data_IF_789287818993
#
_entry.id   IF_789287818993
#
_cell.length_a   1.000
_cell.length_b   1.000
_cell.length_c   1.000
_cell.angle_alpha   90.00
_cell.angle_beta   90.00
_cell.angle_gamma   90.00
#
_symmetry.space_group_name_H-M   'P 1'
#
loop_
_entity.id
_entity.type
_entity.pdbx_description
1 polymer ?
2 non-polymer ?
3 non-polymer ?
4 non-polymer ?
5 non-polymer ?
6 non-polymer ?
7 water ?
#
# COMPACT_ATOMS: atom_id res chain seq x y z
N UNK A 1 -11.09 0.34 -6.48
CA UNK A 1 -11.02 1.76 -6.96
C UNK A 1 -9.66 2.38 -6.63
N UNK A 2 -8.60 1.83 -7.24
CA UNK A 2 -7.22 2.17 -6.87
C UNK A 2 -6.32 2.68 -8.01
N UNK A 3 -6.86 3.53 -8.89
CA UNK A 3 -6.00 4.17 -9.90
C UNK A 3 -5.16 5.31 -9.27
N UNK A 4 -5.73 6.06 -8.31
CA UNK A 4 -4.98 7.09 -7.57
C UNK A 4 -3.81 6.50 -6.75
N UNK A 5 -4.05 5.39 -6.05
CA UNK A 5 -2.95 4.72 -5.29
C UNK A 5 -1.82 4.24 -6.22
N UNK A 6 -2.19 3.58 -7.32
CA UNK A 6 -1.26 3.21 -8.38
C UNK A 6 -0.47 4.38 -8.91
N UNK A 7 -1.15 5.50 -9.13
CA UNK A 7 -0.46 6.71 -9.59
C UNK A 7 0.55 7.19 -8.55
N UNK A 8 0.15 7.15 -7.28
CA UNK A 8 1.05 7.52 -6.19
C UNK A 8 2.26 6.60 -6.11
N UNK A 9 2.03 5.30 -6.22
CA UNK A 9 3.15 4.33 -6.26
C UNK A 9 4.14 4.69 -7.38
N UNK A 10 3.64 4.89 -8.58
CA UNK A 10 4.54 5.18 -9.71
C UNK A 10 5.29 6.49 -9.51
N UNK A 11 4.58 7.52 -9.08
CA UNK A 11 5.25 8.80 -8.78
C UNK A 11 6.38 8.62 -7.75
N UNK A 12 6.11 7.89 -6.67
CA UNK A 12 7.07 7.76 -5.58
C UNK A 12 8.18 6.73 -5.82
N UNK A 13 7.95 5.73 -6.66
CA UNK A 13 8.94 4.65 -6.81
C UNK A 13 9.68 4.57 -8.16
N UNK A 14 9.19 5.22 -9.21
CA UNK A 14 9.73 5.00 -10.56
C UNK A 14 9.31 3.67 -11.20
N UNK A 15 8.62 2.80 -10.45
CA UNK A 15 8.12 1.53 -10.97
C UNK A 15 6.65 1.65 -11.26
N UNK A 16 6.20 0.86 -12.22
CA UNK A 16 4.78 0.63 -12.43
C UNK A 16 4.08 0.02 -11.19
N UNK A 17 2.82 0.36 -10.97
CA UNK A 17 2.01 -0.24 -9.90
C UNK A 17 1.92 -1.77 -9.98
N UNK A 18 1.97 -2.29 -11.22
CA UNK A 18 2.01 -3.74 -11.53
C UNK A 18 3.09 -4.48 -10.76
N UNK A 19 4.22 -3.81 -10.54
CA UNK A 19 5.34 -4.38 -9.83
C UNK A 19 5.13 -4.57 -8.33
N UNK A 20 4.06 -4.01 -7.78
CA UNK A 20 3.75 -4.15 -6.37
C UNK A 20 2.53 -5.04 -6.11
N UNK A 21 1.64 -5.20 -7.09
CA UNK A 21 0.63 -6.27 -7.04
C UNK A 21 1.29 -7.66 -6.97
N UNK A 22 0.69 -8.53 -6.16
CA UNK A 22 1.16 -9.89 -5.88
C UNK A 22 2.52 -9.99 -5.24
N UNK A 23 3.13 -8.87 -4.91
CA UNK A 23 4.46 -8.91 -4.36
C UNK A 23 4.36 -9.59 -3.02
N UNK A 24 5.28 -10.51 -2.80
CA UNK A 24 5.34 -11.28 -1.57
C UNK A 24 4.01 -11.87 -1.15
N UNK A 25 3.75 -11.80 0.16
CA UNK A 25 2.60 -12.43 0.77
C UNK A 25 1.48 -11.47 1.14
N UNK A 26 1.75 -10.16 1.16
CA UNK A 26 0.77 -9.15 1.54
C UNK A 26 0.40 -8.15 0.45
N UNK A 27 1.24 -7.92 -0.55
CA UNK A 27 0.89 -6.92 -1.55
C UNK A 27 -0.07 -7.50 -2.61
N UNK A 28 -1.24 -6.89 -2.76
CA UNK A 28 -2.34 -7.48 -3.52
C UNK A 28 -3.42 -7.86 -2.54
N UNK A 29 -4.54 -8.35 -3.03
CA UNK A 29 -5.71 -8.52 -2.14
C UNK A 29 -5.45 -9.51 -1.00
N UNK A 30 -5.92 -9.14 0.19
CA UNK A 30 -5.69 -9.91 1.41
C UNK A 30 -4.21 -10.13 1.68
N UNK A 31 -3.85 -11.37 2.02
CA UNK A 31 -2.48 -11.71 2.38
C UNK A 31 -2.45 -12.38 3.74
N UNK A 32 -1.43 -13.20 3.96
CA UNK A 32 -1.37 -14.10 5.11
C UNK A 32 0.07 -14.52 5.35
N UNK A 33 0.32 -15.15 6.50
CA UNK A 33 1.62 -15.73 6.83
C UNK A 33 2.66 -14.64 7.10
N UNK A 34 3.95 -14.92 6.97
CA UNK A 34 4.97 -13.97 7.38
C UNK A 34 5.51 -13.22 6.15
N UNK A 35 5.60 -11.86 6.23
CA UNK A 35 6.08 -11.07 5.11
C UNK A 35 7.48 -11.47 4.70
N UNK A 36 7.74 -11.45 3.39
CA UNK A 36 9.02 -11.91 2.86
C UNK A 36 10.16 -10.94 3.07
N UNK A 37 9.86 -9.64 3.13
CA UNK A 37 10.87 -8.59 3.15
C UNK A 37 10.21 -7.24 3.55
N UNK A 38 10.98 -6.14 3.54
CA UNK A 38 10.52 -4.84 4.05
C UNK A 38 9.39 -4.26 3.20
N UNK A 39 9.51 -4.39 1.89
CA UNK A 39 8.46 -3.95 0.99
C UNK A 39 7.13 -4.65 1.32
N UNK A 40 7.21 -5.95 1.63
CA UNK A 40 6.03 -6.75 1.97
C UNK A 40 5.46 -6.27 3.31
N UNK A 41 6.34 -5.93 4.26
CA UNK A 41 5.88 -5.35 5.52
C UNK A 41 5.07 -4.07 5.24
N UNK A 42 5.50 -3.24 4.28
CA UNK A 42 4.75 -2.04 3.91
C UNK A 42 3.31 -2.39 3.62
N UNK A 43 3.13 -3.47 2.87
CA UNK A 43 1.80 -3.92 2.49
C UNK A 43 0.99 -4.47 3.65
N UNK A 44 1.64 -5.28 4.50
CA UNK A 44 1.07 -5.71 5.77
C UNK A 44 0.55 -4.53 6.61
N UNK A 45 1.40 -3.53 6.79
CA UNK A 45 1.01 -2.29 7.46
C UNK A 45 -0.16 -1.58 6.75
N UNK A 46 -0.14 -1.54 5.42
CA UNK A 46 -1.22 -0.90 4.64
C UNK A 46 -2.55 -1.60 4.84
N UNK A 47 -2.54 -2.93 4.79
CA UNK A 47 -3.71 -3.73 5.13
C UNK A 47 -4.25 -3.42 6.52
N UNK A 48 -3.33 -3.29 7.47
CA UNK A 48 -3.72 -2.91 8.83
C UNK A 48 -4.38 -1.52 8.84
N UNK A 49 -3.78 -0.58 8.10
CA UNK A 49 -4.29 0.80 7.96
C UNK A 49 -5.72 0.80 7.43
N UNK A 50 -5.96 0.05 6.38
CA UNK A 50 -7.32 -0.09 5.86
C UNK A 50 -8.31 -0.68 6.88
N UNK A 51 -7.87 -1.71 7.63
CA UNK A 51 -8.71 -2.32 8.65
C UNK A 51 -9.18 -1.29 9.66
N UNK A 52 -8.25 -0.48 10.15
CA UNK A 52 -8.56 0.63 11.06
C UNK A 52 -9.60 1.58 10.43
N UNK A 53 -9.42 1.90 9.14
CA UNK A 53 -10.37 2.81 8.50
C UNK A 53 -11.77 2.18 8.35
N UNK A 54 -11.82 0.88 8.04
CA UNK A 54 -13.10 0.16 7.98
C UNK A 54 -13.83 0.20 9.35
N UNK A 55 -13.10 0.06 10.45
CA UNK A 55 -13.70 0.14 11.79
C UNK A 55 -14.15 1.58 12.16
N UNK A 56 -13.60 2.60 11.48
CA UNK A 56 -14.10 3.98 11.62
C UNK A 56 -15.36 4.29 10.79
N UNK A 57 -15.86 3.32 10.01
CA UNK A 57 -16.98 3.52 9.09
C UNK A 57 -16.58 3.94 7.68
N UNK A 58 -15.28 3.92 7.35
CA UNK A 58 -14.83 4.29 6.01
C UNK A 58 -14.84 3.07 5.11
N UNK A 59 -14.76 3.31 3.79
CA UNK A 59 -14.63 2.24 2.79
C UNK A 59 -13.36 2.43 1.95
N UNK A 60 -12.17 2.26 2.58
CA UNK A 60 -10.94 2.72 1.93
C UNK A 60 -10.66 2.02 0.62
N UNK A 61 -11.13 0.78 0.44
CA UNK A 61 -11.01 0.11 -0.87
C UNK A 61 -11.71 0.87 -1.99
N UNK A 62 -12.74 1.64 -1.65
CA UNK A 62 -13.51 2.41 -2.63
C UNK A 62 -13.27 3.93 -2.65
N UNK A 63 -12.68 4.49 -1.60
CA UNK A 63 -12.64 5.95 -1.46
C UNK A 63 -11.79 6.57 -2.58
N UNK A 64 -12.28 7.68 -3.13
CA UNK A 64 -11.59 8.46 -4.15
C UNK A 64 -11.06 9.73 -3.47
N UNK A 65 -9.76 9.96 -3.53
CA UNK A 65 -9.18 11.15 -2.92
C UNK A 65 -8.40 11.97 -3.95
N UNK A 66 -7.87 13.09 -3.47
CA UNK A 66 -6.98 13.92 -4.25
C UNK A 66 -5.61 14.03 -3.62
N UNK A 67 -4.61 14.12 -4.48
CA UNK A 67 -3.27 14.36 -4.01
C UNK A 67 -2.37 15.01 -5.03
N UNK A 68 -1.34 15.68 -4.50
CA UNK A 68 -0.22 16.19 -5.28
C UNK A 68 1.09 15.77 -4.63
N UNK A 69 2.16 15.91 -5.42
CA UNK A 69 3.54 15.69 -4.97
C UNK A 69 4.43 16.88 -5.38
N UNK A 70 4.89 17.64 -4.40
CA UNK A 70 5.94 18.64 -4.61
C UNK A 70 7.27 18.05 -4.12
N UNK A 71 8.25 18.91 -3.88
CA UNK A 71 9.50 18.54 -3.25
C UNK A 71 9.30 18.43 -1.75
N UNK A 72 8.33 19.17 -1.24
CA UNK A 72 7.98 19.18 0.18
C UNK A 72 7.26 17.90 0.62
N UNK A 73 6.77 17.12 -0.35
CA UNK A 73 6.29 15.76 -0.11
C UNK A 73 4.97 15.46 -0.80
N UNK A 74 4.13 14.69 -0.13
CA UNK A 74 2.85 14.28 -0.68
C UNK A 74 1.77 15.01 0.07
N UNK A 75 0.94 15.76 -0.67
CA UNK A 75 -0.17 16.50 -0.05
C UNK A 75 -1.47 15.78 -0.34
N UNK A 76 -2.18 15.41 0.71
CA UNK A 76 -3.44 14.65 0.60
C UNK A 76 -4.61 15.60 0.75
N UNK A 77 -5.72 15.26 0.11
CA UNK A 77 -6.91 16.08 0.18
C UNK A 77 -8.16 15.31 -0.23
N UNK A 78 -9.30 15.93 0.04
CA UNK A 78 -10.59 15.34 -0.31
C UNK A 78 -11.71 15.96 0.47
N UNK A 79 -12.91 15.78 -0.06
CA UNK A 79 -14.11 16.35 0.53
C UNK A 79 -14.41 15.78 1.91
N UNK A 80 -14.22 14.48 2.10
CA UNK A 80 -14.52 13.84 3.39
C UNK A 80 -13.24 13.39 4.13
N UNK A 81 -13.38 13.26 5.43
CA UNK A 81 -12.32 12.75 6.27
C UNK A 81 -11.92 11.31 5.89
N UNK A 82 -12.89 10.48 5.53
CA UNK A 82 -12.58 9.13 5.05
C UNK A 82 -11.68 9.09 3.79
N UNK A 83 -11.88 10.03 2.88
CA UNK A 83 -11.07 10.15 1.66
C UNK A 83 -9.65 10.57 2.03
N UNK A 84 -9.56 11.54 2.93
CA UNK A 84 -8.27 12.01 3.42
C UNK A 84 -7.53 10.92 4.23
N UNK A 85 -8.25 10.15 5.04
CA UNK A 85 -7.65 9.02 5.77
C UNK A 85 -7.13 7.96 4.80
N UNK A 86 -7.88 7.70 3.75
CA UNK A 86 -7.47 6.70 2.79
C UNK A 86 -6.16 7.12 2.14
N UNK A 87 -6.09 8.40 1.78
CA UNK A 87 -4.89 9.01 1.21
C UNK A 87 -3.69 8.91 2.14
N UNK A 88 -3.91 9.14 3.43
CA UNK A 88 -2.86 8.97 4.43
C UNK A 88 -2.34 7.53 4.55
N UNK A 89 -3.22 6.54 4.59
CA UNK A 89 -2.75 5.12 4.50
C UNK A 89 -1.90 4.87 3.23
N UNK A 90 -2.43 5.28 2.07
CA UNK A 90 -1.70 5.08 0.79
C UNK A 90 -0.33 5.77 0.81
N UNK A 91 -0.30 6.99 1.36
CA UNK A 91 0.91 7.82 1.39
C UNK A 91 2.00 7.13 2.18
N UNK A 92 1.65 6.69 3.39
CA UNK A 92 2.59 5.95 4.24
C UNK A 92 3.16 4.72 3.53
N UNK A 93 2.31 3.98 2.83
CA UNK A 93 2.73 2.84 2.02
C UNK A 93 3.65 3.19 0.85
N UNK A 94 3.31 4.23 0.10
CA UNK A 94 4.12 4.65 -1.03
C UNK A 94 5.50 5.12 -0.57
N UNK A 95 5.50 5.87 0.53
CA UNK A 95 6.74 6.30 1.15
C UNK A 95 7.56 5.12 1.65
N UNK A 96 6.88 4.17 2.28
CA UNK A 96 7.52 2.93 2.69
C UNK A 96 8.12 2.18 1.46
N UNK A 97 7.38 2.10 0.35
CA UNK A 97 7.92 1.46 -0.86
C UNK A 97 9.20 2.17 -1.32
N UNK A 98 9.14 3.50 -1.44
CA UNK A 98 10.31 4.26 -1.89
C UNK A 98 11.50 4.00 -0.98
N UNK A 99 11.25 4.04 0.32
CA UNK A 99 12.28 3.91 1.34
C UNK A 99 13.04 2.55 1.28
N UNK A 100 12.31 1.50 0.95
CA UNK A 100 12.89 0.17 0.78
C UNK A 100 13.20 -0.24 -0.66
N UNK A 101 13.32 0.72 -1.56
CA UNK A 101 13.69 0.38 -2.94
C UNK A 101 14.99 -0.40 -3.04
N UNK A 102 15.91 -0.16 -2.10
CA UNK A 102 17.19 -0.85 -2.03
C UNK A 102 17.12 -2.35 -1.89
N UNK A 103 16.04 -2.87 -1.30
CA UNK A 103 15.87 -4.32 -1.11
C UNK A 103 14.72 -4.91 -1.91
N UNK A 104 14.05 -4.08 -2.73
CA UNK A 104 13.11 -4.61 -3.71
C UNK A 104 13.80 -5.71 -4.54
N UNK A 105 13.18 -6.88 -4.59
CA UNK A 105 13.68 -8.02 -5.34
C UNK A 105 12.57 -8.54 -6.27
N UNK A 106 12.92 -8.69 -7.55
CA UNK A 106 11.96 -9.09 -8.58
C UNK A 106 11.46 -10.50 -8.43
N UNK A 107 12.26 -11.35 -7.79
CA UNK A 107 11.82 -12.71 -7.49
C UNK A 107 10.52 -12.78 -6.65
N UNK A 108 10.21 -11.74 -5.88
CA UNK A 108 8.98 -11.69 -5.09
C UNK A 108 7.78 -11.11 -5.82
N UNK A 109 7.94 -10.48 -6.98
CA UNK A 109 6.73 -10.10 -7.72
C UNK A 109 6.01 -11.39 -8.17
N UNK A 110 4.68 -11.39 -8.07
CA UNK A 110 3.87 -12.54 -8.47
C UNK A 110 4.28 -13.77 -7.69
N UNK A 111 4.38 -13.60 -6.37
CA UNK A 111 4.88 -14.65 -5.52
C UNK A 111 3.79 -15.71 -5.35
N UNK A 112 4.13 -17.01 -5.57
CA UNK A 112 3.17 -18.09 -5.33
C UNK A 112 2.71 -18.15 -3.88
N UNK A 113 1.40 -18.14 -3.67
CA UNK A 113 0.83 -18.05 -2.34
C UNK A 113 1.13 -19.31 -1.50
N UNK A 114 1.41 -20.44 -2.15
CA UNK A 114 1.92 -21.64 -1.47
C UNK A 114 3.26 -21.43 -0.77
N UNK A 115 4.08 -20.49 -1.25
CA UNK A 115 5.37 -20.20 -0.61
C UNK A 115 5.22 -19.32 0.62
N UNK A 116 4.00 -18.87 0.92
CA UNK A 116 3.77 -18.10 2.13
C UNK A 116 3.56 -19.04 3.32
N UNK A 117 4.49 -18.98 4.26
CA UNK A 117 4.52 -19.86 5.43
C UNK A 117 4.78 -19.08 6.72
N UNK A 118 4.58 -19.76 7.86
CA UNK A 118 4.79 -19.17 9.17
C UNK A 118 3.53 -18.59 9.78
N UNK A 119 3.69 -17.93 10.94
CA UNK A 119 2.56 -17.27 11.54
C UNK A 119 2.18 -16.01 10.76
N UNK A 120 1.00 -15.48 11.06
CA UNK A 120 0.54 -14.20 10.55
C UNK A 120 0.74 -13.18 11.66
N UNK A 121 1.63 -12.20 11.47
CA UNK A 121 1.81 -11.17 12.49
C UNK A 121 0.57 -10.30 12.71
N UNK A 122 0.31 -9.90 13.97
CA UNK A 122 -0.86 -9.08 14.21
C UNK A 122 -0.59 -7.63 13.77
N UNK A 123 -1.64 -6.83 13.65
CA UNK A 123 -1.47 -5.39 13.34
C UNK A 123 -0.88 -4.61 14.52
X LIG B 1 -2.75 -6.90 0.89
X LIG C 1 -5.80 -5.63 0.23
X LIG C 1 -5.97 -4.44 0.62
X LIG C 1 -6.62 -4.07 1.65
X LIG C 1 -5.32 -3.32 -0.22
X LIG C 1 -4.16 -3.81 -0.94
X LIG C 1 -4.16 -3.93 -2.32
X LIG C 1 -5.31 -4.39 -2.98
X LIG C 1 -5.29 -4.52 -4.36
X LIG C 1 -4.10 -4.20 -5.01
X LIG C 1 -3.00 -3.77 -4.35
X LIG C 1 -3.01 -3.63 -3.00
X LIG C 1 -1.75 -3.20 -2.67
X LIG C 1 -1.27 -2.91 -1.43
X LIG C 1 -0.74 -1.83 -1.14
X LIG C 1 -1.37 -4.00 -0.34
X LIG C 1 -1.85 -5.11 -0.56
X LIG C 1 -0.97 -3.62 0.86
X LIG C 1 -1.04 -3.07 -3.78
X LIG C 1 0.42 -2.60 -3.85
X LIG C 1 -1.80 -3.42 -4.84
X LIG C 1 -1.42 -3.46 -6.32
X LIG C 1 -1.94 -2.32 -7.05
X LIG C 1 -1.97 -1.06 -6.42
X LIG C 1 -2.45 0.08 -7.07
X LIG C 1 -2.92 0.00 -8.36
X LIG C 1 -2.91 -1.22 -9.02
X LIG C 1 -2.42 -2.38 -8.40
X LIG C 1 -2.51 -3.51 -9.23
X LIG C 1 -3.60 -4.38 -9.11
X LIG C 1 -3.72 -5.49 -9.96
X LIG C 1 -2.76 -5.72 -10.96
X LIG C 1 -1.68 -4.83 -11.09
X LIG C 1 -1.57 -3.72 -10.24
X LIG D 1 -4.00 7.22 9.75
X LIG D 1 -3.46 7.24 8.42
X LIG D 1 -4.54 5.83 10.11
X LIG D 1 -3.52 5.10 10.79
X LIG D 1 -5.79 5.95 10.98
X LIG D 1 -5.96 4.81 11.82
X LIG E 1 8.63 -3.75 10.26
X LIG E 1 9.18 -3.50 8.95
X LIG E 1 9.20 -5.03 10.87
X LIG E 1 10.56 -5.22 10.49
X LIG E 1 9.14 -4.96 12.39
X LIG E 1 7.77 -4.88 12.80
X LIG F 1 -2.88 -9.26 9.09
X LIG F 1 -3.01 -8.78 10.48
X LIG F 1 -4.43 -9.77 8.54
X LIG F 1 -2.50 -7.93 8.07
X LIG G 1 -16.74 13.41 -3.48
X LIG H 1 -0.04 2.34 8.41
#
# INVERSE_FOLDING_TARGET
NLVQFGVMIEKMTGKSALQYNDYGCYCGIGGSHWPVDQTDWCCHAHDCCYGRLEKLGCEPKLEKYLFSVSERGIFCAGRTTCQRLTCECDKRAALCFRRNLGTYNRKYAHYPNKLCTGPTPPC
CA CA
7W0 OAO CAN OAP CAM OAK CAA CAB CAC CAD CAE CAF CAI CAL OAS CAQ OAT NAR CAH CAJ NAG CAU CAV CAW CAX CAY CAZ CBA CBB CBC CBD CBE CBF CBG
GOL C1 O1 C2 O2 C3 O3
GOL C1 O1 C2 O2 C3 O3
DMS S O C1 C2
CL CL
CL CL
#
